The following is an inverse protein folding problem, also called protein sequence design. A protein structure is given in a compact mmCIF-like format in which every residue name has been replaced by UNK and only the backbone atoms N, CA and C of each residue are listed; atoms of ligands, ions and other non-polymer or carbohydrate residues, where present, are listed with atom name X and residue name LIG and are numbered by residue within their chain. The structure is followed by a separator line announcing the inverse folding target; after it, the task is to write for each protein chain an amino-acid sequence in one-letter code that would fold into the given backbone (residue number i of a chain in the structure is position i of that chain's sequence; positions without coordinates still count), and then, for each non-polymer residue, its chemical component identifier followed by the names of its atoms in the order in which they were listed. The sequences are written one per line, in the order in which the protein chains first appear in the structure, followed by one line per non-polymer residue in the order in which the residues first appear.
data_IF_297705360763
#
_entry.id   IF_297705360763
#
_cell.length_a   1.000
_cell.length_b   1.000
_cell.length_c   1.000
_cell.angle_alpha   90.00
_cell.angle_beta   90.00
_cell.angle_gamma   90.00
#
_symmetry.space_group_name_H-M   'P 1'
#
loop_
_entity.id
_entity.type
_entity.pdbx_description
1 polymer ?
#
# COMPACT_ATOMS: atom_id res chain seq x y z
N UNK A 1 61.14 -16.86 -26.47
CA UNK A 1 60.56 -17.03 -25.42
C UNK A 1 59.48 -16.47 -24.71
N UNK A 2 58.42 -16.05 -24.90
CA UNK A 2 57.47 -15.69 -23.74
C UNK A 2 55.80 -15.28 -24.83
N UNK A 3 55.70 -16.72 -25.44
CA UNK A 3 54.42 -16.63 -26.04
C UNK A 3 53.38 -17.60 -25.20
N UNK A 4 53.86 -17.95 -24.04
CA UNK A 4 52.94 -19.15 -23.39
C UNK A 4 52.45 -18.88 -22.10
N UNK A 5 52.66 -17.57 -21.67
CA UNK A 5 51.60 -17.40 -20.46
C UNK A 5 50.52 -16.68 -20.74
N UNK A 6 50.06 -16.47 -21.92
CA UNK A 6 48.49 -15.93 -22.10
C UNK A 6 47.39 -17.01 -22.78
N UNK A 7 47.24 -18.47 -22.24
CA UNK A 7 46.64 -19.03 -23.05
C UNK A 7 46.02 -20.09 -22.15
N UNK A 8 46.31 -19.81 -20.54
CA UNK A 8 45.98 -20.43 -19.21
C UNK A 8 45.23 -19.78 -18.43
N UNK A 9 44.60 -18.66 -18.82
CA UNK A 9 43.52 -17.66 -17.86
C UNK A 9 41.65 -17.78 -19.41
N UNK A 10 41.61 -18.45 -20.31
CA UNK A 10 40.57 -18.62 -21.26
C UNK A 10 40.08 -19.51 -21.57
N UNK A 11 40.42 -20.79 -20.51
CA UNK A 11 39.63 -22.39 -20.40
C UNK A 11 39.12 -22.58 -19.49
N UNK A 12 39.10 -21.67 -17.83
CA UNK A 12 38.22 -21.91 -16.68
C UNK A 12 37.10 -20.87 -16.65
N UNK A 13 36.74 -20.47 -18.17
CA UNK A 13 35.30 -19.63 -18.36
C UNK A 13 34.11 -20.33 -19.04
N UNK A 14 34.82 -21.20 -19.37
CA UNK A 14 33.02 -22.39 -20.23
C UNK A 14 33.17 -23.72 -19.82
N UNK A 15 33.09 -23.76 -18.10
CA UNK A 15 32.91 -24.77 -17.77
C UNK A 15 31.95 -24.90 -16.57
N UNK A 16 31.21 -23.58 -16.91
CA UNK A 16 30.43 -23.11 -15.54
C UNK A 16 28.79 -23.03 -15.76
N UNK A 17 28.97 -23.46 -17.43
CA UNK A 17 27.46 -23.02 -17.95
C UNK A 17 26.91 -24.10 -18.95
N UNK A 18 27.12 -25.26 -18.66
CA UNK A 18 26.75 -26.58 -19.38
C UNK A 18 26.89 -27.97 -18.86
N UNK A 19 25.68 -27.66 -17.73
CA UNK A 19 25.47 -29.03 -17.52
C UNK A 19 24.06 -29.08 -16.69
N UNK A 20 22.74 -28.82 -17.21
CA UNK A 20 21.37 -29.56 -16.19
C UNK A 20 22.02 -31.23 -16.98
N UNK A 21 20.73 -31.72 -16.60
CA UNK A 21 20.31 -33.31 -16.81
C UNK A 21 21.06 -34.22 -16.67
N UNK A 22 20.17 -35.69 -15.49
CA UNK A 22 20.35 -36.45 -15.04
C UNK A 22 21.41 -36.75 -13.62
N UNK A 23 20.99 -37.00 -12.00
CA UNK A 23 20.48 -38.70 -12.20
C UNK A 23 19.75 -38.16 -11.10
N UNK A 24 18.09 -38.75 -11.48
CA UNK A 24 17.22 -39.33 -10.30
C UNK A 24 17.22 -41.25 -10.60
N UNK A 25 18.38 -41.55 -9.93
CA UNK A 25 18.57 -42.90 -9.75
C UNK A 25 19.70 -42.96 -8.22
N UNK A 26 19.20 -43.31 -7.16
CA UNK A 26 19.04 -43.66 -6.54
C UNK A 26 18.29 -44.55 -5.09
N UNK A 27 17.80 -45.80 -4.68
CA UNK A 27 16.90 -45.98 -3.86
C UNK A 27 16.66 -45.80 -2.25
N UNK A 28 15.80 -45.26 -1.61
CA UNK A 28 15.39 -45.21 -0.32
C UNK A 28 14.64 -46.53 -0.19
N UNK A 29 15.13 -47.16 1.05
CA UNK A 29 14.39 -48.59 1.43
C UNK A 29 13.23 -48.49 2.18
N UNK A 30 12.20 -48.95 2.11
CA UNK A 30 10.66 -49.91 2.46
C UNK A 30 9.79 -48.91 2.98
N UNK A 31 8.56 -48.70 2.56
CA UNK A 31 7.59 -49.17 3.11
C UNK A 31 6.70 -50.17 1.98
N UNK A 32 6.64 -51.87 2.36
CA UNK A 32 5.97 -52.48 1.99
C UNK A 32 4.52 -51.88 1.58
N UNK A 33 3.85 -52.20 0.38
CA UNK A 33 2.44 -52.61 0.70
C UNK A 33 2.14 -53.75 -0.95
N UNK A 34 1.72 -54.84 -0.20
CA UNK A 34 1.43 -56.34 -0.50
C UNK A 34 0.84 -56.22 -1.91
N UNK A 35 1.17 -56.75 -3.12
CA UNK A 35 0.32 -57.22 -3.80
C UNK A 35 -0.62 -58.23 -4.06
N UNK A 36 -2.24 -58.13 -4.01
CA UNK A 36 -2.92 -59.54 -4.97
C UNK A 36 -2.98 -58.92 -6.13
N UNK A 37 -2.86 -59.55 -6.90
CA UNK A 37 -3.31 -59.74 -7.91
C UNK A 37 -4.15 -61.11 -7.75
N UNK A 38 -5.69 -60.53 -8.51
CA UNK A 38 -6.63 -61.38 -8.98
C UNK A 38 -7.13 -61.02 -9.88
N UNK A 39 -6.80 -62.30 -10.99
CA UNK A 39 -7.66 -62.09 -12.29
C UNK A 39 -8.73 -62.61 -12.76
N UNK A 40 -9.95 -62.16 -12.93
CA UNK A 40 -11.10 -62.35 -13.43
C UNK A 40 -11.27 -62.39 -15.28
N UNK A 41 -12.32 -63.07 -15.82
CA UNK A 41 -12.41 -62.31 -16.88
C UNK A 41 -13.34 -62.55 -17.38
N UNK A 42 -13.97 -61.11 -18.27
CA UNK A 42 -15.32 -60.98 -18.72
C UNK A 42 -15.90 -59.44 -18.20
N UNK A 43 -16.45 -58.80 -19.04
CA UNK A 43 -16.46 -58.35 -20.74
C UNK A 43 -16.28 -57.31 -20.96
N UNK A 44 -15.88 -56.94 -22.30
CA UNK A 44 -15.26 -55.76 -22.81
C UNK A 44 -16.64 -54.60 -22.78
N UNK A 45 -17.02 -53.82 -21.54
CA UNK A 45 -17.59 -52.45 -21.74
C UNK A 45 -17.28 -51.50 -22.17
N UNK A 46 -17.19 -50.88 -23.53
CA UNK A 46 -16.52 -49.68 -23.84
C UNK A 46 -17.36 -48.92 -22.88
N UNK A 47 -16.96 -47.67 -22.41
CA UNK A 47 -17.02 -47.10 -21.56
C UNK A 47 -16.30 -45.96 -22.41
N UNK A 48 -17.09 -44.95 -22.54
CA UNK A 48 -17.03 -43.88 -23.07
C UNK A 48 -16.37 -42.91 -22.34
N UNK A 49 -15.03 -42.27 -21.99
CA UNK A 49 -14.24 -41.42 -21.16
C UNK A 49 -15.31 -39.85 -21.30
N UNK A 50 -15.82 -40.27 -20.24
CA UNK A 50 -16.60 -38.79 -20.03
C UNK A 50 -15.17 -37.68 -19.10
N UNK A 51 -14.44 -37.27 -19.43
CA UNK A 51 -13.90 -36.51 -18.77
C UNK A 51 -14.74 -35.54 -17.46
N UNK A 52 -14.19 -36.23 -16.32
CA UNK A 52 -14.60 -35.18 -15.04
C UNK A 52 -14.29 -34.03 -15.23
N UNK A 53 -15.59 -33.25 -15.84
CA UNK A 53 -15.37 -31.45 -15.22
C UNK A 53 -15.14 -31.46 -14.08
N UNK A 54 -13.79 -31.44 -13.68
CA UNK A 54 -13.45 -30.56 -12.04
C UNK A 54 -13.52 -29.30 -12.61
N UNK A 55 -14.89 -28.90 -12.00
CA UNK A 55 -15.68 -27.63 -11.77
C UNK A 55 -14.66 -27.19 -10.28
N UNK A 56 -13.43 -26.64 -10.68
CA UNK A 56 -12.84 -25.67 -9.76
C UNK A 56 -13.66 -24.57 -9.43
N UNK A 57 -14.17 -24.83 -8.06
CA UNK A 57 -14.64 -23.80 -7.68
C UNK A 57 -14.34 -21.99 -8.13
N UNK A 58 -15.17 -21.32 -9.17
CA UNK A 58 -14.86 -19.82 -9.09
C UNK A 58 -14.64 -19.19 -7.61
N UNK A 59 -13.77 -19.06 -7.57
CA UNK A 59 -12.77 -18.34 -6.40
C UNK A 59 -14.20 -16.92 -6.40
N UNK A 60 -15.27 -16.38 -5.66
CA UNK A 60 -16.04 -15.42 -5.88
C UNK A 60 -15.69 -13.83 -6.11
N UNK A 61 -15.82 -13.55 -7.27
CA UNK A 61 -15.42 -12.26 -7.86
C UNK A 61 -16.01 -10.94 -6.42
N UNK A 62 -15.43 -10.55 -5.99
CA UNK A 62 -14.93 -9.36 -5.24
C UNK A 62 -14.72 -8.39 -5.94
N UNK A 63 -16.18 -7.71 -5.97
CA UNK A 63 -15.53 -6.60 -6.67
C UNK A 63 -14.43 -6.15 -6.57
N UNK A 64 -13.52 -5.22 -7.33
CA UNK A 64 -12.29 -4.45 -6.84
C UNK A 64 -13.10 -3.30 -5.66
N UNK A 65 -12.20 -3.30 -4.55
CA UNK A 65 -12.22 -2.35 -3.80
C UNK A 65 -11.37 -0.89 -4.02
N UNK A 66 -12.11 0.14 -4.71
CA UNK A 66 -11.30 1.15 -5.44
C UNK A 66 -10.87 1.74 -4.33
N UNK A 67 -9.44 2.31 -4.23
CA UNK A 67 -8.75 2.99 -3.20
C UNK A 67 -8.06 4.82 -3.80
N UNK A 68 -9.04 5.83 -3.77
CA UNK A 68 -8.13 7.02 -4.11
C UNK A 68 -7.35 7.57 -3.44
N UNK A 69 -5.89 7.89 -3.93
CA UNK A 69 -5.11 8.80 -3.18
C UNK A 69 -4.88 10.12 -4.08
N UNK A 70 -4.79 11.11 -2.87
CA UNK A 70 -4.66 12.52 -2.92
C UNK A 70 -3.52 12.88 -2.01
N UNK A 71 -3.03 14.00 -2.41
CA UNK A 71 -2.05 14.85 -1.58
C UNK A 71 -2.15 16.22 -2.14
N UNK A 72 -3.15 16.83 -1.22
CA UNK A 72 -3.10 17.98 -1.53
C UNK A 72 -2.09 19.14 -0.79
N UNK A 73 -1.13 18.41 0.11
CA UNK A 73 -0.01 18.82 0.50
C UNK A 73 1.27 18.21 0.06
N UNK A 74 1.40 17.82 -1.29
CA UNK A 74 2.56 17.08 -2.25
C UNK A 74 3.38 17.02 -1.82
N UNK A 75 3.86 18.67 -1.57
CA UNK A 75 5.73 18.67 -0.90
C UNK A 75 5.90 19.06 0.05
N UNK A 76 5.02 18.18 1.03
CA UNK A 76 5.24 18.37 2.14
C UNK A 76 6.59 16.85 2.68
N UNK A 77 7.24 16.73 3.53
CA UNK A 77 8.68 16.35 3.50
C UNK A 77 8.90 15.44 4.71
N UNK A 78 9.83 14.18 4.61
CA UNK A 78 10.49 13.70 6.17
C UNK A 78 12.01 14.27 5.82
N UNK A 79 12.37 14.77 7.21
CA UNK A 79 13.96 15.38 7.46
C UNK A 79 14.76 13.87 7.06
N UNK A 80 14.70 13.08 7.89
CA UNK A 80 15.54 11.60 7.65
C UNK A 80 15.44 11.22 6.25
N UNK A 81 14.53 11.13 5.31
CA UNK A 81 14.29 10.69 4.02
C UNK A 81 15.50 12.16 3.33
N UNK A 82 14.76 13.47 3.22
CA UNK A 82 15.52 13.98 2.87
C UNK A 82 17.02 14.70 2.71
N UNK A 83 17.70 14.24 4.08
CA UNK A 83 19.02 14.27 5.04
C UNK A 83 19.62 13.44 3.98
N UNK A 84 18.94 11.60 4.13
CA UNK A 84 19.35 10.72 3.47
C UNK A 84 20.17 10.74 2.03
N UNK A 85 18.96 11.46 1.17
CA UNK A 85 19.13 11.52 -0.28
C UNK A 85 20.21 13.22 -0.55
N UNK A 86 19.85 14.16 0.17
CA UNK A 86 20.31 15.65 -0.45
C UNK A 86 21.39 16.00 0.90
N UNK A 87 21.70 15.36 1.58
CA UNK A 87 22.26 15.60 2.90
C UNK A 87 21.67 16.59 3.64
N UNK A 88 20.95 17.36 3.31
CA UNK A 88 19.59 18.46 4.18
C UNK A 88 18.95 18.15 4.80
N UNK A 89 18.30 19.12 5.47
CA UNK A 89 17.04 18.92 6.41
C UNK A 89 15.77 19.68 5.81
N UNK A 90 14.66 19.30 5.42
CA UNK A 90 13.95 20.21 5.50
C UNK A 90 12.33 19.67 5.54
N UNK A 91 11.17 20.22 5.96
CA UNK A 91 10.00 19.62 5.84
C UNK A 91 8.80 20.01 4.59
N UNK A 92 9.98 20.29 3.68
CA UNK A 92 9.13 20.80 2.65
C UNK A 92 10.22 20.33 1.41
N UNK A 93 10.02 19.44 0.32
CA UNK A 93 11.00 18.83 -0.71
C UNK A 93 10.58 19.25 -2.00
N UNK A 94 10.66 19.58 -3.16
CA UNK A 94 10.27 19.02 -4.57
C UNK A 94 10.30 17.74 -5.18
N UNK A 95 11.05 17.34 -4.31
CA UNK A 95 11.30 16.20 -5.30
C UNK A 95 11.25 14.59 -3.43
N UNK A 96 11.60 14.62 -3.11
CA UNK A 96 11.67 13.90 -1.61
C UNK A 96 10.73 13.96 -0.33
N UNK A 97 9.03 13.69 -1.28
CA UNK A 97 8.16 14.15 -0.55
C UNK A 97 7.04 13.56 -0.13
N UNK A 98 5.99 13.80 0.50
CA UNK A 98 5.13 12.47 0.41
C UNK A 98 4.49 12.05 -0.69
N UNK A 99 4.26 12.92 -1.74
CA UNK A 99 3.65 12.53 -3.06
C UNK A 99 4.69 11.50 -3.63
N UNK A 100 6.20 11.69 -3.33
CA UNK A 100 7.16 10.91 -3.66
C UNK A 100 6.94 9.30 -3.05
N UNK A 101 6.06 9.04 -2.40
CA UNK A 101 5.85 8.07 -1.79
C UNK A 101 4.97 7.19 -2.05
N UNK A 102 3.38 7.55 -2.90
CA UNK A 102 2.96 7.25 -3.68
C UNK A 102 3.00 5.76 -4.34
N UNK A 103 4.26 5.19 -4.88
CA UNK A 103 4.54 4.30 -5.56
C UNK A 103 4.15 3.69 -4.16
N UNK A 104 4.85 3.34 -3.02
CA UNK A 104 5.22 2.68 -1.75
C UNK A 104 3.47 2.32 -1.31
N UNK A 105 2.64 3.46 -1.25
CA UNK A 105 1.69 3.25 -0.32
C UNK A 105 0.97 2.27 -1.59
N UNK A 106 0.63 2.70 -3.10
CA UNK A 106 -0.28 1.64 -3.80
C UNK A 106 0.41 0.26 -3.72
N UNK A 107 1.70 -0.09 -3.98
CA UNK A 107 1.74 -1.58 -3.44
C UNK A 107 1.58 -2.31 -2.35
N UNK A 108 1.83 -1.80 -1.23
CA UNK A 108 0.89 -2.37 -0.30
C UNK A 108 -0.37 -2.29 -0.32
N UNK A 109 -1.17 -1.01 -0.48
CA UNK A 109 -2.74 -1.16 -1.24
C UNK A 109 -3.04 -2.55 -2.03
N UNK A 110 -2.46 -2.69 -3.19
CA UNK A 110 -2.46 -3.84 -3.52
C UNK A 110 -2.00 -5.47 -3.24
N UNK A 111 -0.95 -5.29 -2.29
CA UNK A 111 -0.47 -6.63 -1.53
C UNK A 111 -1.81 -6.94 -0.92
N UNK A 112 -2.92 -5.85 -0.15
CA UNK A 112 -3.81 -6.51 0.78
C UNK A 112 -5.25 -6.82 -0.42
N UNK A 113 -4.67 -7.06 -1.72
CA UNK A 113 -6.08 -7.08 -2.55
C UNK A 113 -6.83 -5.92 -2.80
N UNK A 114 -6.27 -4.92 -2.48
CA UNK A 114 -6.90 -3.22 -2.81
C UNK A 114 -6.66 -2.77 -4.22
N UNK A 115 -7.45 -2.05 -5.29
CA UNK A 115 -6.93 -0.97 -5.80
C UNK A 115 -7.09 0.04 -6.01
N UNK A 116 -5.60 0.32 -6.14
CA UNK A 116 -5.41 1.87 -5.59
C UNK A 116 -5.32 2.69 -6.90
N UNK A 117 -5.56 3.71 -6.48
CA UNK A 117 -5.57 4.88 -8.03
C UNK A 117 -5.03 5.87 -7.16
N UNK A 118 -4.66 6.82 -8.10
CA UNK A 118 -3.63 8.33 -7.84
C UNK A 118 -4.40 8.97 -8.81
N UNK A 119 -4.68 10.49 -7.92
CA UNK A 119 -5.01 11.77 -8.65
C UNK A 119 -3.48 12.08 -9.27
N UNK A 120 -2.81 11.94 -10.33
CA UNK A 120 -2.12 12.65 -11.03
C UNK A 120 -1.97 13.85 -11.36
N UNK A 121 -1.79 14.71 -9.60
CA UNK A 121 -1.95 15.86 -10.03
C UNK A 121 -0.97 16.49 -8.71
N UNK A 122 0.27 17.07 -8.78
CA UNK A 122 1.15 17.79 -7.68
C UNK A 122 0.74 19.31 -7.75
N UNK A 123 -0.28 19.10 -6.67
CA UNK A 123 -1.02 20.16 -5.98
C UNK A 123 -0.03 21.53 -5.72
N UNK A 124 1.34 21.43 -5.15
CA UNK A 124 2.02 22.30 -4.89
C UNK A 124 3.29 22.75 -5.98
N UNK A 125 3.65 21.75 -6.90
CA UNK A 125 3.94 22.28 -8.26
C UNK A 125 3.03 23.41 -9.17
N UNK A 126 1.78 22.68 -9.29
CA UNK A 126 0.98 23.63 -9.61
C UNK A 126 0.46 24.84 -9.40
N UNK A 127 0.51 25.18 -8.07
CA UNK A 127 0.17 25.83 -7.08
C UNK A 127 1.07 27.37 -7.64
N UNK A 128 2.41 26.62 -8.00
CA UNK A 128 3.67 28.00 -8.13
C UNK A 128 3.42 28.39 -9.76
N UNK A 129 2.77 27.90 -10.36
CA UNK A 129 2.22 28.28 -11.85
C UNK A 129 1.15 29.59 -11.68
N UNK A 130 -0.11 29.15 -10.90
CA UNK A 130 -1.17 29.85 -10.82
C UNK A 130 -0.44 30.81 -9.51
N UNK A 131 0.50 31.04 -9.57
CA UNK A 131 1.05 31.82 -8.41
C UNK A 131 -0.10 31.77 -6.68
N UNK A 132 -0.51 30.36 -6.43
CA UNK A 132 -0.94 30.64 -5.23
C UNK A 132 -0.58 30.09 -3.78
N UNK A 133 -1.17 30.64 -2.87
CA UNK A 133 -0.27 30.50 -1.45
C UNK A 133 -0.67 29.45 -1.31
N UNK A 134 -0.27 28.52 0.18
CA UNK A 134 -0.03 27.42 0.91
C UNK A 134 -1.38 27.22 1.25
N UNK A 135 -2.51 28.32 1.55
CA UNK A 135 -3.91 28.13 2.40
C UNK A 135 -4.66 27.85 1.32
N UNK A 136 -4.41 28.45 -0.62
CA UNK A 136 -5.22 27.85 -1.39
C UNK A 136 -5.15 26.57 -1.82
N UNK A 137 -4.43 25.62 -1.35
CA UNK A 137 -3.43 23.91 -1.64
C UNK A 137 -5.48 23.81 -1.92
N UNK A 138 -6.11 23.41 -0.93
CA UNK A 138 -7.57 22.80 -0.79
C UNK A 138 -8.46 23.68 -2.32
N UNK A 139 -8.10 25.03 -2.60
CA UNK A 139 -9.02 25.26 -3.57
C UNK A 139 -8.29 24.89 -4.94
N UNK A 140 -7.30 24.92 -4.88
CA UNK A 140 -6.39 24.52 -6.31
C UNK A 140 -6.59 22.78 -6.37
N UNK A 141 -6.97 22.38 -5.52
CA UNK A 141 -7.26 20.77 -5.52
C UNK A 141 -8.13 19.95 -5.93
N UNK A 142 -9.62 21.03 -5.44
CA UNK A 142 -10.90 20.20 -5.32
C UNK A 142 -11.16 20.11 -6.21
N UNK A 143 -10.98 20.97 -7.60
CA UNK A 143 -11.40 20.59 -8.65
C UNK A 143 -11.03 19.32 -9.43
N UNK A 144 -9.84 19.25 -9.30
CA UNK A 144 -9.38 17.85 -9.70
C UNK A 144 -9.98 16.67 -9.25
N UNK A 145 -9.91 16.15 -7.65
CA UNK A 145 -10.31 15.47 -7.03
C UNK A 145 -12.01 15.71 -7.31
N UNK A 146 -13.17 16.74 -7.82
CA UNK A 146 -14.19 16.73 -8.02
C UNK A 146 -14.52 15.88 -9.04
N UNK A 147 -13.44 16.24 -10.38
CA UNK A 147 -13.42 14.95 -11.56
C UNK A 147 -13.28 13.71 -11.47
N UNK A 148 -12.62 13.70 -10.75
CA UNK A 148 -12.01 12.15 -10.70
C UNK A 148 -13.41 11.49 -9.92
N UNK A 149 -14.06 12.18 -8.93
CA UNK A 149 -15.23 11.56 -7.95
C UNK A 149 -16.64 11.56 -9.25
N UNK A 150 -16.40 12.56 -10.40
CA UNK A 150 -17.60 12.52 -11.41
C UNK A 150 -17.37 11.23 -12.50
N UNK A 151 -16.36 10.72 -12.55
CA UNK A 151 -15.66 9.81 -13.95
C UNK A 151 -15.45 8.53 -13.03
N UNK A 152 -15.01 8.21 -11.98
CA UNK A 152 -15.61 6.54 -11.59
C UNK A 152 -15.75 7.00 -9.58
N UNK A 153 -16.20 5.76 -9.30
CA UNK A 153 -16.62 5.76 -8.12
C UNK A 153 -15.85 4.79 -7.42
N UNK A 154 -15.02 5.37 -6.08
CA UNK A 154 -14.38 5.34 -5.20
C UNK A 154 -14.72 4.35 -3.91
N UNK A 155 -14.53 3.18 -3.31
CA UNK A 155 -14.66 2.74 -2.66
C UNK A 155 -14.00 3.82 -0.89
N UNK A 156 -13.05 4.41 -0.84
CA UNK A 156 -12.42 4.98 -0.19
C UNK A 156 -11.60 6.11 -0.89
N UNK A 157 -11.77 7.26 -0.33
CA UNK A 157 -10.58 8.43 -1.22
C UNK A 157 -9.95 8.99 0.42
N UNK A 158 -8.22 9.16 0.10
CA UNK A 158 -7.63 8.90 1.12
C UNK A 158 -6.25 10.38 0.86
N UNK A 159 -6.41 11.50 1.88
CA UNK A 159 -5.70 12.73 1.08
C UNK A 159 -4.50 12.61 2.46
N UNK A 160 -3.38 12.07 1.76
CA UNK A 160 -2.32 12.03 2.54
C UNK A 160 -1.50 13.67 2.91
N UNK A 161 -1.32 14.00 4.16
CA UNK A 161 -0.37 14.63 4.84
C UNK A 161 0.65 14.23 5.51
N UNK A 162 1.67 14.80 6.19
CA UNK A 162 2.94 14.84 6.62
C UNK A 162 2.34 15.97 8.23
N UNK A 163 2.66 14.93 9.63
CA UNK A 163 2.46 15.72 10.34
C UNK A 163 3.25 17.15 10.64
N UNK A 164 3.43 17.87 10.53
CA UNK A 164 4.33 18.60 11.88
C UNK A 164 4.95 18.38 13.05
N UNK A 165 4.12 17.19 13.53
CA UNK A 165 4.82 17.01 15.53
C UNK A 165 6.25 16.21 15.15
N UNK A 166 7.05 16.40 15.97
CA UNK A 166 8.15 15.63 16.02
C UNK A 166 7.92 14.06 16.39
N UNK A 167 9.31 13.57 16.24
CA UNK A 167 9.36 12.03 16.59
C UNK A 167 9.04 11.35 17.84
N UNK A 168 8.73 12.35 19.05
CA UNK A 168 8.09 11.83 20.42
C UNK A 168 6.83 11.73 20.10
N UNK A 169 6.10 12.37 19.08
CA UNK A 169 4.61 12.39 19.15
C UNK A 169 4.11 11.53 18.30
N UNK A 170 5.19 11.44 17.10
CA UNK A 170 4.85 10.82 16.00
C UNK A 170 5.38 9.29 15.58
N UNK A 171 6.21 8.77 16.59
CA UNK A 171 6.50 7.31 16.81
C UNK A 171 6.31 6.38 17.71
N UNK A 172 5.97 5.49 17.80
CA UNK A 172 5.26 4.09 18.53
C UNK A 172 6.87 2.86 18.36
N UNK A 173 7.04 2.40 19.71
CA UNK A 173 8.18 1.49 19.35
C UNK A 173 7.18 0.47 19.84
N UNK A 174 6.96 -0.78 19.02
CA UNK A 174 6.31 -2.16 19.32
C UNK A 174 6.75 -3.45 18.91
N UNK A 175 7.25 -4.34 19.40
CA UNK A 175 7.83 -5.70 19.15
C UNK A 175 9.31 -5.14 18.83
N UNK A 176 9.75 -4.08 19.69
CA UNK A 176 11.05 -3.98 18.96
C UNK A 176 11.07 -3.20 17.58
N UNK A 177 10.01 -3.15 16.90
CA UNK A 177 10.20 -1.70 15.63
C UNK A 177 9.44 -0.43 15.89
N UNK A 178 9.85 0.15 15.12
CA UNK A 178 9.55 1.50 15.29
C UNK A 178 8.40 1.63 13.88
N UNK A 179 7.45 2.19 14.38
CA UNK A 179 6.25 2.50 13.48
C UNK A 179 5.98 4.18 13.78
N UNK A 180 5.78 4.31 12.22
CA UNK A 180 5.30 5.81 12.52
C UNK A 180 3.77 6.08 13.36
N UNK A 181 3.57 7.04 13.95
CA UNK A 181 1.82 6.93 13.89
C UNK A 181 1.18 8.17 12.78
N UNK A 182 -0.09 7.58 12.94
CA UNK A 182 -1.08 8.27 12.18
C UNK A 182 -1.91 8.75 12.90
N UNK A 183 -2.95 9.90 12.41
CA UNK A 183 -3.92 10.43 12.87
C UNK A 183 -4.97 10.95 11.83
N UNK A 184 -6.35 10.81 12.28
CA UNK A 184 -7.61 11.24 11.23
C UNK A 184 -7.78 12.58 11.44
N UNK A 185 -8.05 13.45 10.31
CA UNK A 185 -8.36 14.50 10.69
C UNK A 185 -9.47 14.66 9.97
N UNK A 186 -10.84 15.62 10.83
CA UNK A 186 -12.17 15.49 10.23
C UNK A 186 -12.42 17.06 10.27
N UNK A 187 -12.68 17.65 9.14
CA UNK A 187 -13.55 18.71 8.87
C UNK A 187 -14.71 19.24 9.26
N UNK A 188 -15.08 19.69 10.58
CA UNK A 188 -16.47 19.64 11.24
C UNK A 188 -17.28 20.75 10.69
N UNK A 189 -16.91 21.41 9.35
CA UNK A 189 -17.56 22.84 9.13
C UNK A 189 -18.26 22.45 7.83
N UNK A 190 -19.06 21.13 7.62
CA UNK A 190 -19.58 20.87 6.59
C UNK A 190 -21.20 20.10 6.87
N UNK A 191 -22.33 20.46 6.92
CA UNK A 191 -23.57 19.78 6.95
C UNK A 191 -23.27 17.88 7.13
N UNK A 192 -22.41 16.89 6.58
CA UNK A 192 -22.40 15.37 6.76
C UNK A 192 -20.93 15.12 7.29
N UNK A 193 -20.26 15.88 7.79
CA UNK A 193 -18.99 14.89 8.30
C UNK A 193 -19.42 14.19 9.40
N UNK A 194 -20.11 13.98 9.78
CA UNK A 194 -20.26 12.88 10.76
C UNK A 194 -20.59 11.64 9.95
N UNK A 195 -20.36 11.87 8.54
CA UNK A 195 -19.87 9.93 8.18
C UNK A 195 -18.81 10.03 7.52
N UNK A 196 -17.71 11.01 7.63
CA UNK A 196 -16.38 11.12 7.67
C UNK A 196 -15.84 10.65 8.51
N UNK A 197 -16.30 11.27 9.33
CA UNK A 197 -15.90 10.80 11.17
C UNK A 197 -16.06 9.08 11.67
N UNK A 198 -17.59 8.63 11.00
CA UNK A 198 -17.22 7.10 11.14
C UNK A 198 -16.26 6.72 10.44
N UNK A 199 -16.04 6.89 8.91
CA UNK A 199 -14.90 6.27 8.70
C UNK A 199 -13.53 5.99 9.20
N UNK A 200 -13.60 8.01 9.68
CA UNK A 200 -12.10 7.92 10.45
C UNK A 200 -12.30 6.65 11.50
N UNK A 201 -12.75 7.08 12.35
CA UNK A 201 -12.98 6.36 13.68
C UNK A 201 -13.16 5.03 12.87
N UNK A 202 -13.50 4.12 12.48
CA UNK A 202 -13.56 2.35 12.06
C UNK A 202 -12.40 2.25 11.79
N UNK A 203 -11.48 3.19 10.67
CA UNK A 203 -10.28 2.80 10.41
C UNK A 203 -9.16 3.26 11.69
N UNK A 204 -9.13 4.08 12.21
CA UNK A 204 -8.63 4.58 13.59
C UNK A 204 -8.40 3.38 14.48
N UNK A 205 -9.64 2.71 14.64
CA UNK A 205 -9.80 1.67 15.06
C UNK A 205 -9.05 0.46 15.02
N UNK A 206 -9.24 -0.27 13.91
CA UNK A 206 -8.89 -0.92 12.94
C UNK A 206 -7.43 -0.93 12.68
N UNK A 207 -6.93 0.07 12.82
CA UNK A 207 -4.83 0.03 12.59
C UNK A 207 -4.92 -0.11 14.30
N UNK A 208 -5.35 0.21 14.88
CA UNK A 208 -5.07 0.24 16.39
C UNK A 208 -5.06 -1.15 17.07
N UNK A 209 -6.10 -2.05 16.46
CA UNK A 209 -6.68 -3.53 16.60
C UNK A 209 -5.68 -4.40 16.40
N UNK A 210 -4.67 -3.74 14.60
CA UNK A 210 -3.22 -4.38 14.48
C UNK A 210 -2.30 -4.30 15.61
N UNK A 211 -2.12 -2.93 15.59
CA UNK A 211 -1.06 -2.41 16.18
C UNK A 211 -1.29 -1.28 17.31
N UNK A 212 -1.21 -1.83 18.64
CA UNK A 212 -1.95 -0.88 19.97
C UNK A 212 -1.18 0.24 19.86
N UNK A 213 -1.58 1.40 19.63
CA UNK A 213 -1.31 3.12 19.78
C UNK A 213 -0.55 3.20 18.17
N UNK A 214 -1.10 2.88 17.44
CA UNK A 214 -0.47 3.51 16.12
C UNK A 214 -0.98 4.44 15.72
N UNK A 215 -2.05 4.69 16.09
CA UNK A 215 -2.92 5.82 15.77
C UNK A 215 -3.15 6.82 17.12
N UNK A 216 -2.66 7.96 16.36
CA UNK A 216 -3.58 8.89 17.93
C UNK A 216 -4.87 9.45 17.73
N UNK A 217 -5.92 8.87 17.15
CA UNK A 217 -7.04 9.10 17.30
C UNK A 217 -7.79 10.16 15.82
N UNK A 218 -8.95 10.74 16.56
CA UNK A 218 -9.22 11.40 15.26
C UNK A 218 -9.08 12.95 15.76
N UNK A 219 -8.71 14.22 14.96
CA UNK A 219 -8.67 15.39 15.10
C UNK A 219 -9.76 15.78 14.38
N UNK A 220 -10.46 16.45 15.17
CA UNK A 220 -11.58 17.45 14.44
C UNK A 220 -11.63 18.62 14.15
N UNK A 221 -11.08 19.43 13.17
CA UNK A 221 -10.74 20.64 12.87
C UNK A 221 -12.09 21.72 12.38
N UNK A 222 -12.25 22.88 13.00
CA UNK A 222 -12.92 23.98 12.69
C UNK A 222 -12.65 25.14 13.62
N UNK A 223 -12.88 26.40 12.98
CA UNK A 223 -12.99 27.97 13.15
C UNK A 223 -11.92 28.28 12.74
N UNK A 224 -11.34 29.82 13.24
CA UNK A 224 -10.35 30.35 12.59
C UNK A 224 -8.81 29.06 12.59
N UNK A 225 -8.53 29.58 11.23
CA UNK A 225 -7.18 29.14 10.63
C UNK A 225 -6.53 27.68 10.59
N UNK A 226 -8.08 26.98 10.05
CA UNK A 226 -7.82 25.67 9.62
C UNK A 226 -8.86 25.75 8.19
N UNK A 227 -8.98 25.03 7.55
CA UNK A 227 -9.56 24.97 6.29
C UNK A 227 -11.34 24.22 6.37
N UNK A 228 -11.37 23.74 7.82
CA UNK A 228 -12.72 23.21 8.68
C UNK A 228 -13.56 21.97 7.42
N UNK A 229 -13.26 22.01 5.93
CA UNK A 229 -13.94 20.79 5.76
C UNK A 229 -12.75 20.22 4.51
N UNK A 230 -11.50 20.08 4.64
CA UNK A 230 -10.62 19.58 3.80
C UNK A 230 -11.24 18.45 2.67
N UNK A 231 -12.18 18.76 1.58
CA UNK A 231 -12.84 18.25 0.73
C UNK A 231 -13.74 17.00 0.88
N UNK A 232 -13.85 16.93 2.38
CA UNK A 232 -14.58 15.87 2.89
C UNK A 232 -16.18 15.86 2.65
N UNK A 233 -16.74 17.17 2.41
CA UNK A 233 -18.16 17.38 1.57
C UNK A 233 -17.86 17.08 0.52
N UNK A 234 -16.94 16.62 -0.25
CA UNK A 234 -17.18 16.09 -1.88
C UNK A 234 -17.73 14.40 -1.92
N UNK A 235 -17.33 13.26 -0.91
CA UNK A 235 -18.51 12.61 -0.68
C UNK A 235 -17.42 11.94 0.96
N UNK A 236 -18.80 11.10 1.09
CA UNK A 236 -19.28 10.57 2.94
C UNK A 236 -17.63 9.79 3.55
N UNK A 237 -17.01 9.10 2.12
CA UNK A 237 -15.97 8.42 2.30
C UNK A 237 -14.35 8.62 1.36
N UNK A 238 -14.27 10.60 1.97
CA UNK A 238 -12.99 11.32 1.87
C UNK A 238 -12.66 11.18 3.31
N UNK A 239 -11.43 10.84 3.52
CA UNK A 239 -10.36 10.87 4.22
C UNK A 239 -8.75 11.41 4.94
N UNK A 240 -8.68 12.48 5.29
CA UNK A 240 -7.79 12.69 5.46
C UNK A 240 -6.57 12.12 6.11
N UNK A 241 -5.35 11.57 6.21
CA UNK A 241 -4.59 10.95 7.29
C UNK A 241 -3.41 11.90 6.97
N UNK A 242 -2.98 12.17 8.67
CA UNK A 242 -1.70 12.65 8.89
C UNK A 242 -0.64 11.61 8.97
N UNK A 243 -0.15 11.31 7.81
CA UNK A 243 0.98 9.94 8.18
C UNK A 243 2.39 10.33 8.85
N UNK A 244 2.11 9.99 10.07
CA UNK A 244 3.81 10.27 10.66
C UNK A 244 4.12 11.83 10.83
N UNK A 245 5.23 12.12 11.11
CA UNK A 245 5.34 13.49 11.19
C UNK A 245 6.79 13.77 10.71
N UNK A 246 7.31 15.15 11.02
CA UNK A 246 8.86 15.66 10.18
C UNK A 246 9.92 14.91 10.47
N UNK A 247 9.72 13.49 11.36
CA UNK A 247 11.56 12.95 12.16
C UNK A 247 10.76 11.75 11.37
N UNK A 248 10.52 11.25 10.96
CA UNK A 248 9.96 9.96 10.72
C UNK A 248 10.87 9.76 9.82
N UNK A 249 11.02 8.04 9.88
CA UNK A 249 11.89 7.48 8.71
C UNK A 249 11.24 6.84 7.48
N UNK A 250 11.69 6.65 6.42
CA UNK A 250 10.94 5.55 5.37
C UNK A 250 10.65 4.52 5.55
N UNK A 251 11.60 3.46 6.64
CA UNK A 251 11.30 2.58 7.03
C UNK A 251 10.05 2.53 8.19
N UNK A 252 9.96 3.40 8.90
CA UNK A 252 8.97 3.67 10.18
C UNK A 252 7.63 3.93 9.13
N UNK A 253 7.57 4.30 8.08
CA UNK A 253 6.70 4.98 6.96
C UNK A 253 6.15 3.91 6.70
N UNK A 254 6.84 2.77 5.51
CA UNK A 254 6.73 1.82 5.34
C UNK A 254 5.85 0.63 6.04
N UNK A 255 6.27 0.11 7.43
CA UNK A 255 5.38 -0.82 8.56
C UNK A 255 4.42 0.36 8.41
N UNK A 256 4.05 1.08 9.00
CA UNK A 256 3.15 1.75 8.92
C UNK A 256 1.86 1.98 8.04
N UNK A 257 2.47 2.04 6.88
CA UNK A 257 1.75 1.37 5.57
C UNK A 257 0.66 0.47 5.44
N UNK A 258 2.14 -0.65 6.02
CA UNK A 258 1.83 -1.81 5.69
C UNK A 258 0.32 -2.37 6.86
N UNK A 259 0.53 -1.98 7.85
CA UNK A 259 -0.51 -1.71 8.84
C UNK A 259 -2.01 -1.35 8.48
N UNK A 260 -1.75 -0.01 8.03
CA UNK A 260 -2.91 0.34 7.08
C UNK A 260 -3.56 0.14 6.06
N UNK A 261 -3.03 -0.69 5.07
CA UNK A 261 -3.22 -1.53 4.04
C UNK A 261 -4.25 -2.69 4.36
N UNK A 262 -3.67 -3.52 5.45
CA UNK A 262 -3.98 -4.51 5.82
C UNK A 262 -5.74 -3.92 6.91
N UNK A 263 -5.81 -2.74 7.76
CA UNK A 263 -6.35 -2.49 8.05
C UNK A 263 -7.88 -2.14 7.40
N UNK A 264 -7.31 -1.54 6.15
CA UNK A 264 -8.54 -0.75 4.95
C UNK A 264 -9.45 -2.06 4.56
N UNK A 265 -8.55 -3.12 3.91
CA UNK A 265 -8.96 -4.73 3.69
C UNK A 265 -9.82 -5.13 4.71
N UNK A 266 -9.19 -5.20 6.13
CA UNK A 266 -10.27 -5.82 7.27
C UNK A 266 -11.52 -4.94 7.89
N UNK A 267 -11.57 -3.20 7.66
CA UNK A 267 -12.46 -2.76 7.95
C UNK A 267 -13.73 -2.38 6.91
N UNK A 268 -13.16 -2.53 5.90
CA UNK A 268 -14.06 -2.45 4.57
C UNK A 268 -14.17 -2.92 3.78
N UNK A 269 -13.39 -4.55 3.35
CA UNK A 269 -14.04 -5.47 2.50
C UNK A 269 -14.36 -6.76 3.08
N UNK A 270 -14.15 -7.03 4.41
CA UNK A 270 -13.97 -8.42 4.89
C UNK A 270 -15.00 -7.92 6.15
N UNK A 271 -15.32 -6.73 6.90
CA UNK A 271 -16.28 -6.72 7.34
C UNK A 271 -17.43 -6.11 6.65
N UNK A 272 -18.09 -6.15 5.59
CA UNK A 272 -19.03 -6.03 4.56
C UNK A 272 -19.89 -7.68 3.56
N UNK A 273 -19.27 -8.78 4.59
CA UNK A 273 -19.51 -9.74 3.75
C UNK A 273 -20.06 -10.74 5.28
#
# INVERSE_FOLDING_TARGET
MCLRKLKRFSLLFLFLFSLPIIIGQFPFPNNEMTTQKSKSERPHVVYAAAEPIVTVPEEPKIDPFNVLLMFTHSHESYKPIVKKTKGMQAVYDEEMNIFSLQEMMQHYLELNGLTPHIVDFDVMTEMKQVDATFHQAYKVARPVLAQYLEENEYELVIDFHRDSAPKKVTTLTANNEQYAKIAFVVGAEHPAYEANLAYATLLSEQVNSIVPGISRGIIKKSGTGVDGVYNQDLATNVLLIEFGGIDNTEEELQRTMAVLAQAIRVAFVESAV
#
